data_IF_145988601901
#
_entry.id   IF_145988601901
#
_cell.length_a   1.000
_cell.length_b   1.000
_cell.length_c   1.000
_cell.angle_alpha   90.00
_cell.angle_beta   90.00
_cell.angle_gamma   90.00
#
_symmetry.space_group_name_H-M   'P 1'
#
loop_
_entity.id
_entity.type
_entity.pdbx_description
1 polymer ?
#
# COMPACT_ATOMS: atom_id res chain seq x y z
N UNK A 1 -40.62 -9.14 29.76
CA UNK A 1 -39.35 -9.09 29.60
C UNK A 1 -38.58 -10.38 28.49
N UNK A 2 -38.44 -9.62 27.88
CA UNK A 2 -38.04 -10.45 26.13
C UNK A 2 -36.17 -10.46 26.87
N UNK A 3 -35.36 -11.47 27.59
CA UNK A 3 -34.19 -11.26 27.24
C UNK A 3 -33.49 -11.55 25.77
N UNK A 4 -33.12 -10.22 25.54
CA UNK A 4 -32.43 -9.77 24.26
C UNK A 4 -31.06 -11.15 24.37
N UNK A 5 -30.57 -12.15 23.93
CA UNK A 5 -29.64 -12.78 23.97
C UNK A 5 -28.46 -11.85 23.10
N UNK A 6 -27.06 -11.51 24.07
CA UNK A 6 -26.16 -11.37 23.51
C UNK A 6 -25.79 -12.10 22.44
N UNK A 7 -25.54 -11.51 21.49
CA UNK A 7 -24.74 -11.89 19.98
C UNK A 7 -23.34 -11.79 20.61
N UNK A 8 -23.04 -13.52 20.78
CA UNK A 8 -21.45 -13.96 20.55
C UNK A 8 -20.51 -13.49 19.86
N UNK A 9 -20.23 -12.03 19.41
CA UNK A 9 -19.42 -11.51 18.32
C UNK A 9 -18.39 -12.38 18.34
N UNK A 10 -18.18 -12.99 16.68
CA UNK A 10 -17.32 -14.13 16.22
C UNK A 10 -16.12 -13.73 16.27
N UNK A 11 -15.44 -14.45 16.85
CA UNK A 11 -13.98 -14.45 17.21
C UNK A 11 -13.55 -15.14 15.83
N UNK A 12 -13.24 -14.32 15.16
CA UNK A 12 -13.35 -14.70 13.23
C UNK A 12 -11.97 -13.95 13.42
N UNK A 13 -10.56 -14.26 12.86
CA UNK A 13 -9.38 -14.01 12.30
C UNK A 13 -8.11 -13.98 12.93
N UNK A 14 -8.17 -14.83 13.64
CA UNK A 14 -6.47 -14.84 13.97
C UNK A 14 -5.88 -15.54 12.33
N UNK A 15 -4.73 -14.73 12.25
CA UNK A 15 -4.39 -15.66 11.06
C UNK A 15 -4.13 -17.41 11.68
N UNK A 16 -3.96 -18.15 10.98
CA UNK A 16 -4.88 -19.73 11.11
C UNK A 16 -3.22 -20.12 11.73
N UNK A 17 -2.58 -20.66 12.73
CA UNK A 17 -1.67 -21.44 13.52
C UNK A 17 -0.24 -19.98 13.25
N UNK A 18 -0.64 -18.73 13.37
CA UNK A 18 0.38 -17.53 14.11
C UNK A 18 -0.18 -17.33 15.45
N UNK A 19 1.05 -17.44 16.16
CA UNK A 19 0.73 -17.18 17.59
C UNK A 19 1.89 -15.82 17.58
N UNK A 20 3.31 -15.59 17.37
CA UNK A 20 3.35 -14.60 16.99
C UNK A 20 3.96 -13.90 15.87
N UNK A 21 4.64 -12.97 15.86
CA UNK A 21 5.43 -11.79 14.64
C UNK A 21 5.85 -12.34 13.71
N UNK A 22 7.46 -13.96 14.25
CA UNK A 22 8.08 -14.36 13.83
C UNK A 22 7.25 -15.30 12.71
N UNK A 23 6.38 -16.01 13.39
CA UNK A 23 5.50 -17.13 12.73
C UNK A 23 5.04 -16.45 11.44
N UNK A 24 4.04 -15.08 11.68
CA UNK A 24 3.62 -14.76 10.70
C UNK A 24 4.44 -14.27 9.34
N UNK A 25 5.75 -13.47 9.71
CA UNK A 25 6.53 -13.18 8.79
C UNK A 25 7.02 -14.60 8.17
N UNK A 26 7.35 -15.74 8.74
CA UNK A 26 7.88 -16.64 8.14
C UNK A 26 6.83 -17.54 6.90
N UNK A 27 5.68 -17.32 7.31
CA UNK A 27 4.16 -17.91 6.64
C UNK A 27 4.32 -16.88 5.86
N UNK A 28 4.74 -15.44 5.75
CA UNK A 28 4.58 -14.46 4.39
C UNK A 28 5.81 -14.91 3.39
N UNK A 29 6.98 -15.10 4.06
CA UNK A 29 8.00 -15.16 3.18
C UNK A 29 7.76 -16.67 2.69
N UNK A 30 7.28 -17.16 2.84
CA UNK A 30 6.75 -18.36 1.73
C UNK A 30 5.61 -18.37 0.46
N UNK A 31 5.25 -16.97 0.61
CA UNK A 31 4.29 -16.45 -0.57
C UNK A 31 4.93 -15.53 -1.29
N UNK A 32 5.69 -14.15 -0.72
CA UNK A 32 6.53 -12.93 -1.40
C UNK A 32 8.33 -13.05 -1.25
N UNK A 33 8.50 -12.36 -1.68
CA UNK A 33 10.24 -11.94 -1.83
C UNK A 33 10.37 -10.81 -0.97
N UNK A 34 10.06 -10.97 0.94
CA UNK A 34 9.84 -9.87 1.79
C UNK A 34 11.52 -10.13 1.88
N UNK A 35 12.08 -10.81 2.18
CA UNK A 35 13.36 -11.48 2.65
C UNK A 35 14.36 -10.72 1.54
N UNK A 36 14.37 -11.07 0.52
CA UNK A 36 15.15 -11.06 -0.98
C UNK A 36 15.41 -9.46 -0.50
N UNK A 37 13.96 -8.91 -0.61
CA UNK A 37 14.04 -7.07 -1.12
C UNK A 37 14.42 -6.53 0.05
N UNK A 38 14.24 -6.57 1.69
CA UNK A 38 14.90 -6.45 2.89
C UNK A 38 16.71 -6.43 2.71
N UNK A 39 16.94 -7.71 1.90
CA UNK A 39 18.27 -7.95 1.91
C UNK A 39 18.91 -6.81 1.00
N UNK A 40 18.42 -5.99 0.10
CA UNK A 40 18.90 -5.25 -1.00
C UNK A 40 18.46 -4.10 -0.27
N UNK A 41 17.74 -3.58 0.26
CA UNK A 41 17.37 -2.01 0.67
C UNK A 41 18.66 -1.24 1.11
N UNK A 42 18.97 -0.67 0.89
CA UNK A 42 20.41 0.64 1.24
C UNK A 42 19.77 0.68 2.69
N UNK A 43 20.76 1.15 3.90
CA UNK A 43 20.14 1.96 5.29
C UNK A 43 19.73 3.47 4.97
N UNK A 44 20.16 3.76 3.65
CA UNK A 44 19.62 5.49 3.52
C UNK A 44 18.31 5.44 2.88
N UNK A 45 17.70 3.89 2.65
CA UNK A 45 16.27 4.24 2.16
C UNK A 45 15.32 4.39 2.99
N UNK A 46 14.60 5.68 2.88
CA UNK A 46 13.69 5.73 3.93
C UNK A 46 11.96 6.57 3.44
N UNK A 47 11.23 5.75 4.36
CA UNK A 47 9.86 6.07 3.91
C UNK A 47 9.12 7.52 5.39
N UNK A 48 8.34 8.21 5.21
CA UNK A 48 7.68 9.23 5.72
C UNK A 48 6.70 8.27 6.65
N UNK A 49 6.25 9.25 8.44
CA UNK A 49 5.46 7.55 8.89
C UNK A 49 4.24 7.43 8.40
N UNK A 50 3.90 8.88 8.14
CA UNK A 50 2.24 8.99 7.00
C UNK A 50 2.03 7.94 6.48
N UNK A 51 2.41 6.91 5.98
CA UNK A 51 2.38 5.75 5.12
C UNK A 51 2.30 4.49 6.13
N UNK A 52 2.65 4.25 7.70
CA UNK A 52 2.75 3.54 8.37
C UNK A 52 0.70 3.68 8.67
N UNK A 53 1.13 4.94 9.31
CA UNK A 53 -0.63 5.22 10.20
C UNK A 53 -1.49 5.01 8.65
N UNK A 54 -1.22 5.02 7.18
CA UNK A 54 -2.11 4.65 6.41
C UNK A 54 -2.33 2.96 6.17
N UNK A 55 -1.48 2.13 6.52
CA UNK A 55 -1.96 0.82 6.84
C UNK A 55 -2.54 0.38 7.79
N UNK A 56 -2.31 0.89 9.00
CA UNK A 56 -3.05 1.10 9.89
C UNK A 56 -4.87 1.23 9.80
N UNK A 57 -4.52 2.55 8.85
CA UNK A 57 -6.15 3.04 8.75
C UNK A 57 -6.76 2.05 7.96
N UNK A 58 -6.16 0.99 7.38
CA UNK A 58 -7.00 0.01 6.33
C UNK A 58 -7.08 -0.52 7.49
N UNK A 59 -6.48 -1.05 7.84
CA UNK A 59 -6.42 -2.69 8.91
C UNK A 59 -7.82 -2.14 9.75
N UNK A 60 -7.68 -1.09 10.27
CA UNK A 60 -8.83 -0.43 11.92
C UNK A 60 -10.63 -0.26 10.42
N UNK A 61 -10.02 -0.56 9.27
CA UNK A 61 -11.50 -0.29 8.40
C UNK A 61 -12.03 -1.45 8.30
N UNK A 62 -10.97 -2.01 8.33
CA UNK A 62 -11.22 -3.60 7.99
C UNK A 62 -11.27 -4.49 9.33
N UNK A 63 -11.63 -3.67 10.80
CA UNK A 63 -12.17 -4.50 11.87
C UNK A 63 -10.43 -5.20 12.28
N UNK A 64 -9.26 -5.38 11.71
CA UNK A 64 -8.18 -6.40 11.89
C UNK A 64 -7.52 -5.54 12.82
N UNK A 65 -7.15 -4.38 13.02
CA UNK A 65 -6.42 -3.50 13.63
C UNK A 65 -5.78 -4.14 15.02
N UNK A 66 -7.03 -4.31 15.64
CA UNK A 66 -6.56 -5.54 17.01
C UNK A 66 -5.40 -5.88 17.19
N UNK A 67 -5.36 -7.14 16.23
CA UNK A 67 -4.71 -8.25 15.92
C UNK A 67 -3.40 -7.41 15.18
N UNK A 68 -3.61 -6.72 14.09
CA UNK A 68 -2.29 -5.68 13.94
C UNK A 68 -0.83 -5.80 14.53
N UNK A 69 -1.81 -4.84 15.50
CA UNK A 69 -1.01 -3.72 16.78
C UNK A 69 -0.59 -4.50 17.83
N UNK A 70 -0.88 -6.08 17.35
CA UNK A 70 -0.35 -7.26 18.35
C UNK A 70 1.09 -7.71 18.43
N UNK A 71 1.13 -7.83 16.74
CA UNK A 71 1.96 -7.88 15.34
C UNK A 71 3.19 -7.46 15.42
N UNK A 72 2.84 -6.12 15.39
CA UNK A 72 3.38 -4.83 14.53
C UNK A 72 2.92 -3.81 15.88
N UNK A 73 3.83 -3.94 16.93
CA UNK A 73 3.26 -2.83 18.04
C UNK A 73 4.11 -1.30 17.91
N UNK A 74 5.07 -1.54 17.07
CA UNK A 74 5.59 0.05 17.03
C UNK A 74 4.77 1.52 16.50
N UNK A 75 5.22 1.99 17.14
CA UNK A 75 4.26 3.57 16.57
C UNK A 75 5.14 4.86 15.44
N UNK A 76 4.56 5.37 15.02
CA UNK A 76 5.70 6.30 13.46
C UNK A 76 4.88 7.56 13.58
N UNK A 77 5.71 8.12 13.48
CA UNK A 77 5.38 10.12 13.53
C UNK A 77 5.06 10.16 12.43
N UNK A 78 4.00 10.66 11.64
CA UNK A 78 3.65 11.06 10.50
C UNK A 78 4.41 11.74 9.37
N UNK A 79 5.31 12.48 9.96
CA UNK A 79 6.02 13.68 9.67
C UNK A 79 7.71 13.51 9.37
N UNK A 80 8.39 11.75 10.13
CA UNK A 80 9.42 11.30 10.45
C UNK A 80 9.69 10.36 9.06
N UNK A 81 10.96 10.38 9.20
CA UNK A 81 11.34 9.55 8.17
C UNK A 81 11.93 7.95 9.02
N UNK A 82 11.30 6.72 8.31
CA UNK A 82 11.95 5.79 9.28
C UNK A 82 12.49 4.96 7.87
N UNK A 83 13.40 3.94 8.52
CA UNK A 83 13.27 2.70 7.20
C UNK A 83 12.76 2.04 6.25
N UNK A 84 13.15 1.96 4.95
CA UNK A 84 12.22 1.44 4.22
C UNK A 84 11.90 0.41 4.09
N UNK A 85 12.71 -0.39 4.84
CA UNK A 85 12.34 -1.65 5.20
C UNK A 85 11.44 -2.39 6.37
N UNK A 86 10.68 -1.11 7.12
CA UNK A 86 9.93 -1.45 7.97
C UNK A 86 8.84 -1.51 7.42
N UNK A 87 8.67 -0.18 6.75
CA UNK A 87 7.32 0.11 5.90
C UNK A 87 6.55 -1.09 5.08
N UNK A 88 7.98 -1.86 4.72
CA UNK A 88 7.58 -3.46 3.40
C UNK A 88 6.82 -3.99 4.60
N UNK A 89 7.80 -4.68 5.79
CA UNK A 89 7.02 -5.59 6.58
C UNK A 89 5.52 -5.20 7.60
N UNK A 90 5.43 -3.77 6.89
CA UNK A 90 3.68 -3.01 7.24
C UNK A 90 2.91 -3.28 6.66
N UNK A 91 3.10 -3.33 5.51
CA UNK A 91 2.65 -3.44 4.11
C UNK A 91 2.16 -5.31 4.18
N UNK A 92 3.64 -5.83 4.28
CA UNK A 92 3.26 -7.49 3.95
C UNK A 92 2.38 -8.55 5.11
N UNK A 93 2.32 -7.41 6.05
CA UNK A 93 1.66 -8.11 7.65
C UNK A 93 0.09 -7.61 7.36
N UNK A 94 -0.14 -6.32 6.66
CA UNK A 94 -1.25 -5.69 6.29
C UNK A 94 -1.78 -6.54 5.69
N UNK A 95 -1.20 -6.62 4.28
CA UNK A 95 -1.76 -7.63 3.22
C UNK A 95 -2.52 -8.72 3.73
N UNK A 96 -1.43 -9.80 4.35
CA UNK A 96 -1.47 -10.68 4.82
C UNK A 96 -2.71 -10.97 5.88
N UNK A 97 -2.75 -10.26 7.47
CA UNK A 97 -4.09 -10.09 7.75
C UNK A 97 -5.25 -9.20 7.02
N UNK A 98 -5.35 -9.07 5.73
CA UNK A 98 -6.75 -8.77 5.14
C UNK A 98 -7.02 -9.66 3.88
N UNK A 99 -6.44 -10.81 3.69
CA UNK A 99 -6.46 -11.96 2.96
C UNK A 99 -6.28 -12.81 3.77
N UNK A 100 -4.58 -13.51 3.61
CA UNK A 100 -4.48 -14.93 4.00
C UNK A 100 -2.42 -14.67 4.09
N UNK A 101 -1.65 -15.50 4.45
CA UNK A 101 -0.39 -15.25 3.93
C UNK A 101 -0.36 -15.54 2.68
N UNK A 102 -1.01 -16.02 1.58
CA UNK A 102 -0.70 -17.58 0.08
C UNK A 102 -1.49 -16.55 -0.64
N UNK A 103 -2.57 -15.60 -0.34
CA UNK A 103 -2.77 -14.40 -1.17
C UNK A 103 -2.08 -12.99 -0.32
N UNK A 104 -0.79 -12.87 -0.21
CA UNK A 104 -0.14 -11.60 0.58
C UNK A 104 -0.49 -10.31 -0.51
N UNK A 105 -0.03 -10.76 -1.90
CA UNK A 105 0.16 -9.72 -2.87
C UNK A 105 -1.70 -9.46 -3.59
N UNK A 106 -2.55 -10.26 -3.31
CA UNK A 106 -3.99 -9.25 -3.41
C UNK A 106 -3.88 -8.85 -1.93
N UNK A 107 -3.70 -8.69 -0.61
CA UNK A 107 -4.08 -7.92 0.26
C UNK A 107 -2.87 -6.79 0.07
N UNK A 108 -1.94 -6.91 -0.40
CA UNK A 108 -0.96 -5.99 -0.46
C UNK A 108 -1.53 -4.37 -1.52
N UNK A 109 -2.20 -5.21 -2.63
CA UNK A 109 -3.24 -4.45 -3.59
C UNK A 109 -3.71 -3.29 -3.25
N UNK A 110 -4.90 -4.67 -2.35
CA UNK A 110 -6.00 -3.62 -1.45
C UNK A 110 -5.31 -2.75 -0.29
N UNK A 111 -4.15 -2.92 0.56
CA UNK A 111 -3.83 -1.94 1.46
C UNK A 111 -3.29 -0.49 0.08
N UNK A 112 -2.52 -0.51 -0.24
CA UNK A 112 -2.49 0.12 -1.34
C UNK A 112 -3.61 1.29 -2.18
N UNK A 113 -4.24 0.45 -2.29
CA UNK A 113 -5.91 0.94 -3.28
C UNK A 113 -6.37 1.49 -2.18
N UNK A 114 -6.59 1.42 -0.73
CA UNK A 114 -7.40 1.98 0.41
C UNK A 114 -7.01 3.00 0.88
N UNK A 115 -5.46 3.16 0.77
CA UNK A 115 -4.82 4.26 1.26
C UNK A 115 -5.14 5.35 0.44
N UNK A 116 -4.62 5.11 -0.56
CA UNK A 116 -5.17 5.83 -1.60
C UNK A 116 -6.06 7.02 -1.89
N UNK A 117 -7.44 6.32 -1.60
CA UNK A 117 -8.76 6.52 -0.98
C UNK A 117 -8.77 6.99 -0.03
N UNK A 118 -8.07 6.80 1.53
CA UNK A 118 -8.51 7.71 2.44
C UNK A 118 -7.74 8.47 2.20
N UNK A 119 -6.76 8.83 1.40
CA UNK A 119 -5.78 10.00 1.71
C UNK A 119 -6.90 10.92 0.85
N UNK A 120 -7.28 10.82 -0.45
CA UNK A 120 -8.43 11.71 -1.11
C UNK A 120 -9.56 12.03 0.05
N UNK A 121 -9.79 11.26 1.02
CA UNK A 121 -11.33 11.95 1.45
C UNK A 121 -10.33 12.77 2.67
N UNK A 122 -9.25 12.94 2.88
CA UNK A 122 -8.31 14.22 3.64
C UNK A 122 -8.91 15.90 3.21
N UNK A 123 -8.95 16.26 4.39
CA UNK A 123 -9.00 17.63 3.22
C UNK A 123 -8.22 18.28 2.63
N UNK A 124 -6.85 17.82 2.47
CA UNK A 124 -5.91 18.24 1.41
C UNK A 124 -6.49 16.95 0.38
N UNK A 125 -6.19 16.31 0.58
CA UNK A 125 -6.42 15.10 -0.60
C UNK A 125 -7.85 15.54 -1.09
N UNK A 126 -9.25 16.02 -0.57
CA UNK A 126 -10.15 16.31 -1.23
C UNK A 126 -9.93 17.90 -2.29
N UNK A 127 -8.92 18.68 -1.60
CA UNK A 127 -8.47 19.62 -2.18
C UNK A 127 -7.77 19.77 -3.64
N UNK A 128 -6.67 18.43 -3.59
CA UNK A 128 -5.99 17.96 -4.34
C UNK A 128 -7.39 17.38 -5.72
N UNK A 129 -8.01 16.29 -4.90
CA UNK A 129 -8.54 16.32 -6.29
C UNK A 129 -9.78 16.80 -6.85
N UNK A 130 -10.32 17.77 -6.09
CA UNK A 130 -10.91 18.82 -7.26
C UNK A 130 -10.65 19.61 -7.65
N UNK A 131 -8.97 20.20 -7.49
CA UNK A 131 -8.27 20.25 -8.82
C UNK A 131 -7.70 20.05 -9.60
N UNK A 132 -7.40 17.98 -9.66
CA UNK A 132 -6.98 17.65 -10.64
C UNK A 132 -7.96 16.66 -11.72
N UNK A 133 -9.52 16.54 -10.26
CA UNK A 133 -9.99 15.49 -10.79
C UNK A 133 -10.53 15.46 -12.84
N UNK A 134 -10.06 16.82 -13.27
CA UNK A 134 -10.40 16.74 -15.24
C UNK A 134 -9.16 16.28 -15.52
N UNK A 135 -8.15 15.63 -14.85
CA UNK A 135 -7.15 15.51 -15.64
C UNK A 135 -6.02 14.55 -15.17
N UNK A 136 -6.59 13.14 -15.45
CA UNK A 136 -6.13 11.56 -14.90
C UNK A 136 -4.91 11.74 -14.50
N UNK A 137 -3.79 12.59 -15.93
CA UNK A 137 -2.53 12.70 -16.30
C UNK A 137 -2.12 13.61 -14.86
N UNK A 138 -2.14 14.80 -14.56
CA UNK A 138 -2.01 15.31 -13.69
C UNK A 138 -1.92 14.42 -12.45
N UNK A 139 -2.58 13.66 -11.89
CA UNK A 139 -3.25 13.29 -10.96
C UNK A 139 -1.59 12.42 -10.94
N UNK A 140 -1.10 11.33 -11.87
CA UNK A 140 -0.21 10.40 -11.90
C UNK A 140 1.16 11.21 -11.52
N UNK A 141 1.42 12.63 -12.28
CA UNK A 141 2.17 13.32 -11.80
C UNK A 141 2.40 14.03 -10.84
N UNK A 142 1.68 14.33 -9.82
CA UNK A 142 1.07 14.54 -8.44
C UNK A 142 1.71 13.03 -7.62
N UNK A 143 1.45 12.25 -7.98
CA UNK A 143 2.25 10.74 -7.19
C UNK A 143 3.90 10.68 -7.18
N UNK A 144 4.01 10.54 -8.50
CA UNK A 144 5.47 10.75 -8.77
C UNK A 144 6.36 12.44 -8.18
N UNK A 145 5.60 13.18 -7.59
CA UNK A 145 6.22 14.49 -6.89
C UNK A 145 5.86 13.88 -5.29
N UNK A 146 5.16 13.47 -4.94
CA UNK A 146 4.47 13.33 -3.32
C UNK A 146 6.05 11.77 -3.50
N UNK A 147 5.47 10.87 -4.24
CA UNK A 147 7.25 10.24 -3.96
C UNK A 147 8.73 10.54 -3.38
N UNK A 148 8.99 11.40 -4.52
CA UNK A 148 10.06 12.33 -4.27
C UNK A 148 10.16 13.17 -3.08
N UNK A 149 9.08 13.83 -2.33
CA UNK A 149 8.86 14.43 -1.09
C UNK A 149 8.90 13.55 0.49
N UNK A 150 8.20 11.94 -0.03
CA UNK A 150 8.14 11.13 1.04
C UNK A 150 8.86 9.87 1.18
N UNK A 151 9.55 9.72 0.28
CA UNK A 151 11.06 8.72 0.31
C UNK A 151 12.75 9.50 -0.12
N UNK A 152 12.99 8.79 0.50
CA UNK A 152 14.56 8.75 -0.14
C UNK A 152 15.43 8.02 -1.23
N UNK A 153 14.25 7.31 -1.83
CA UNK A 153 15.11 6.62 -2.40
C UNK A 153 13.84 6.17 -4.03
N UNK A 154 14.50 5.33 -4.58
CA UNK A 154 13.61 5.04 -5.95
C UNK A 154 13.02 5.99 -6.69
N UNK A 155 13.52 6.38 -8.37
CA UNK A 155 12.83 7.21 -8.83
C UNK A 155 11.57 6.93 -10.06
N UNK A 156 10.25 7.53 -9.93
CA UNK A 156 9.14 7.11 -10.77
C UNK A 156 9.11 8.66 -11.63
N UNK A 157 8.99 8.17 -12.90
CA UNK A 157 8.70 9.11 -14.20
C UNK A 157 8.27 8.59 -15.11
N UNK A 158 7.19 9.43 -15.20
CA UNK A 158 5.70 9.14 -16.10
C UNK A 158 5.88 10.01 -17.65
N UNK A 159 5.28 9.01 -18.57
CA UNK A 159 5.60 9.68 -20.32
C UNK A 159 4.14 9.28 -20.60
N UNK A 160 3.30 10.40 -21.17
CA UNK A 160 2.21 10.12 -21.67
C UNK A 160 2.01 9.65 -23.48
N UNK A 161 1.72 8.30 -23.40
CA UNK A 161 1.79 8.28 -24.23
C UNK A 161 0.51 8.49 -25.23
N UNK A 162 -0.85 9.06 -24.95
CA UNK A 162 -1.72 9.11 -25.44
C UNK A 162 -2.82 10.09 -24.97
N UNK A 163 -4.00 10.70 -25.22
CA UNK A 163 -4.66 11.14 -24.26
C UNK A 163 -5.40 10.72 -23.27
N UNK A 164 -5.10 9.71 -22.90
CA UNK A 164 -6.40 8.25 -22.22
C UNK A 164 -5.41 7.49 -22.04
N UNK A 165 -3.80 7.87 -22.05
CA UNK A 165 -2.96 6.67 -21.72
C UNK A 165 -1.61 7.15 -21.32
N UNK A 166 -0.93 6.75 -20.31
CA UNK A 166 0.51 7.19 -19.86
C UNK A 166 1.55 5.82 -19.57
N UNK A 167 2.51 6.05 -19.53
CA UNK A 167 3.46 4.52 -18.83
C UNK A 167 4.43 5.09 -17.73
N UNK A 168 3.87 4.73 -16.81
CA UNK A 168 4.88 4.82 -15.26
C UNK A 168 6.10 3.97 -14.95
N UNK A 169 7.06 4.42 -14.96
CA UNK A 169 8.67 3.54 -14.73
C UNK A 169 8.70 3.88 -13.37
N UNK A 170 9.05 2.68 -13.19
CA UNK A 170 9.96 2.93 -12.04
C UNK A 170 11.22 2.41 -11.84
N UNK A 171 11.92 2.58 -11.21
CA UNK A 171 14.24 2.61 -10.62
C UNK A 171 14.41 2.18 -9.53
N UNK A 172 14.66 1.15 -9.15
CA UNK A 172 14.77 1.18 -7.63
C UNK A 172 13.52 1.36 -6.78
N UNK A 173 12.43 0.81 -7.38
CA UNK A 173 11.74 1.04 -6.00
C UNK A 173 11.27 -0.48 -5.65
N UNK A 174 11.61 -0.45 -4.23
CA UNK A 174 10.91 -1.42 -3.25
C UNK A 174 10.31 -2.05 -2.82
N UNK A 175 9.10 -1.38 -2.83
CA UNK A 175 7.80 -1.52 -2.87
C UNK A 175 7.18 -2.57 -3.92
N UNK A 176 6.66 -3.41 -3.68
CA UNK A 176 6.04 -4.69 -4.44
C UNK A 176 4.92 -3.49 -5.64
N UNK A 177 5.45 -3.59 -6.85
CA UNK A 177 5.07 -2.57 -7.99
C UNK A 177 3.94 -3.18 -8.57
N UNK A 178 3.85 -4.61 -8.71
CA UNK A 178 2.55 -5.25 -8.91
C UNK A 178 1.64 -5.68 -8.08
N UNK A 179 1.74 -5.34 -6.81
CA UNK A 179 0.81 -5.38 -5.78
C UNK A 179 0.72 -3.85 -5.53
N UNK A 180 1.35 -3.72 -4.72
CA UNK A 180 1.05 -2.51 -3.36
C UNK A 180 0.66 -0.75 -4.24
N UNK A 181 1.75 -0.82 -5.07
CA UNK A 181 1.85 0.60 -5.86
C UNK A 181 0.70 0.41 -7.11
N UNK A 182 0.59 -0.65 -7.88
CA UNK A 182 -0.63 -0.73 -8.49
C UNK A 182 -2.30 -0.34 -8.07
N UNK A 183 -2.08 -0.90 -6.56
CA UNK A 183 -2.81 -1.01 -6.12
C UNK A 183 -3.74 0.60 -5.62
N UNK A 184 -2.43 1.44 -5.49
CA UNK A 184 -2.28 2.57 -5.11
C UNK A 184 -2.51 3.53 -6.42
N UNK A 185 -2.34 2.94 -7.45
CA UNK A 185 -2.49 3.47 -8.86
C UNK A 185 -4.06 3.83 -9.09
N UNK A 186 -4.76 2.37 -8.54
CA UNK A 186 -6.15 1.91 -8.99
C UNK A 186 -6.77 2.95 -7.95
N UNK A 187 -6.46 3.15 -6.88
CA UNK A 187 -7.33 3.65 -5.83
C UNK A 187 -6.91 5.53 -6.06
N UNK A 188 -5.63 5.59 -6.77
CA UNK A 188 -5.75 7.02 -6.70
C UNK A 188 -6.50 7.82 -8.19
N UNK A 189 -7.02 6.78 -9.34
CA UNK A 189 -8.25 6.84 -10.00
C UNK A 189 -9.22 6.77 -9.24
N UNK A 190 -9.95 6.27 -8.66
CA UNK A 190 -11.47 5.61 -7.87
C UNK A 190 -11.38 6.58 -7.00
N UNK A 191 -10.63 7.63 -6.56
CA UNK A 191 -10.53 8.81 -5.66
C UNK A 191 -11.53 10.14 -6.32
N UNK A 192 -11.19 9.84 -7.89
CA UNK A 192 -11.58 11.30 -8.21
C UNK A 192 -12.71 10.78 -9.50
N UNK A 193 -13.51 9.45 -9.00
CA UNK A 193 -14.55 9.00 -9.88
C UNK A 193 -14.20 8.68 -11.30
N UNK A 194 -12.38 8.09 -11.74
CA UNK A 194 -12.20 7.86 -12.91
C UNK A 194 -11.78 6.12 -12.93
N UNK A 195 -12.04 5.66 -13.84
CA UNK A 195 -11.66 4.03 -14.00
C UNK A 195 -10.88 3.65 -14.55
N UNK A 196 -10.22 3.58 -14.20
CA UNK A 196 -8.37 3.26 -15.28
C UNK A 196 -7.68 1.68 -15.06
N UNK A 197 -7.31 0.62 -16.41
CA UNK A 197 -6.80 -0.36 -16.20
C UNK A 197 -5.22 0.22 -15.94
N UNK A 198 -4.55 -0.88 -15.20
CA UNK A 198 -2.96 -1.09 -14.91
C UNK A 198 -2.62 -2.40 -15.40
N UNK A 199 -1.51 -2.52 -16.60
CA UNK A 199 -1.06 -3.33 -16.91
C UNK A 199 0.44 -3.48 -16.13
N UNK A 200 1.09 -4.11 -16.08
CA UNK A 200 2.15 -4.57 -14.65
C UNK A 200 3.37 -5.14 -16.05
N UNK A 201 4.39 -4.65 -16.56
CA UNK A 201 5.90 -5.08 -17.03
C UNK A 201 6.92 -4.82 -15.57
N UNK A 202 7.70 -6.19 -15.67
CA UNK A 202 8.99 -5.54 -14.13
C UNK A 202 10.11 -6.34 -15.30
N UNK A 203 10.97 -4.98 -15.19
CA UNK A 203 12.31 -5.37 -15.90
C UNK A 203 12.96 -5.93 -15.17
N UNK A 204 12.77 -6.07 -13.39
CA UNK A 204 13.18 -6.86 -12.27
C UNK A 204 12.54 -6.54 -11.09
N UNK A 205 13.37 -7.06 -10.13
CA UNK A 205 12.65 -7.08 -9.04
C UNK A 205 11.88 -6.03 -8.32
N UNK A 206 12.74 -4.50 -8.54
CA UNK A 206 12.98 -3.55 -8.14
C UNK A 206 12.30 -2.21 -9.31
N UNK A 207 12.43 -2.89 -10.71
CA UNK A 207 12.53 -2.10 -11.42
C UNK A 207 11.53 -2.52 -12.62
N UNK A 208 10.79 -1.69 -13.31
CA UNK A 208 9.31 -2.28 -13.97
C UNK A 208 8.46 -1.34 -14.28
N UNK A 209 7.44 -0.79 -14.91
CA UNK A 209 6.53 -0.04 -15.52
C UNK A 209 5.08 -0.37 -15.30
N UNK A 210 3.65 0.56 -14.72
CA UNK A 210 2.83 0.11 -15.35
C UNK A 210 2.32 0.77 -16.64
N UNK A 211 1.67 0.19 -17.24
CA UNK A 211 0.99 0.77 -18.89
C UNK A 211 -0.63 1.20 -18.51
N UNK A 212 -0.93 2.42 -18.40
CA UNK A 212 -2.07 3.10 -17.52
C UNK A 212 -2.96 3.45 -18.66
N UNK A 213 -4.31 3.07 -18.51
CA UNK A 213 -5.41 3.62 -19.20
C UNK A 213 -6.60 3.64 -19.02
N UNK A 214 -7.21 5.20 -19.47
CA UNK A 214 -8.19 5.52 -18.62
C UNK A 214 -9.25 6.28 -19.31
#
# INVERSE_FOLDING_TARGET
>A
VLKMGTAKLANEAMLPGVEDRDSAFKAIAEHCDLDARLAMIPPSAKWRGMYFDAVEGVLERAGKLPEYQRLMPESFSALRYYPAGDLLRHVAMGGALLRSPEDVHAGMFEVGRDNAVAFASTLLGRTLVRLLSNDPYRLLLQGASAKRQTSTYGRWRIERTSEHSAVMHFEQEYCWIESYIRGAGIGTFESVGATATIDVELDGPYDGRHLIHW
#
